data_IF_055864241875
#
_entry.id   IF_055864241875
#
_cell.length_a   1.000
_cell.length_b   1.000
_cell.length_c   1.000
_cell.angle_alpha   90.00
_cell.angle_beta   90.00
_cell.angle_gamma   90.00
#
_symmetry.space_group_name_H-M   'P 1'
#
loop_
_entity.id
_entity.type
_entity.pdbx_description
1 polymer ?
#
# COMPACT_ATOMS: atom_id res chain seq x y z
N UNK A 1 15.81 -51.76 -35.28
CA UNK A 1 16.49 -50.43 -34.76
C UNK A 1 15.54 -50.17 -34.61
N UNK A 2 15.31 -49.97 -32.83
CA UNK A 2 13.73 -49.12 -32.65
C UNK A 2 14.73 -47.73 -32.05
N UNK A 3 14.16 -46.53 -32.12
CA UNK A 3 14.63 -45.56 -31.62
C UNK A 3 13.45 -45.36 -30.56
N UNK A 4 14.07 -44.98 -29.18
CA UNK A 4 14.03 -44.96 -27.97
C UNK A 4 13.42 -42.99 -28.34
N UNK A 5 12.66 -42.87 -28.28
CA UNK A 5 12.28 -40.76 -28.16
C UNK A 5 12.40 -41.05 -26.32
N UNK A 6 13.50 -40.20 -25.48
CA UNK A 6 13.35 -39.76 -24.20
C UNK A 6 12.88 -38.78 -24.32
N UNK A 7 11.14 -38.63 -23.98
CA UNK A 7 10.25 -37.30 -23.26
C UNK A 7 11.07 -37.09 -22.12
N UNK A 8 12.03 -35.64 -22.09
CA UNK A 8 11.72 -35.04 -20.98
C UNK A 8 10.98 -34.26 -20.60
N UNK A 9 10.73 -34.59 -19.11
CA UNK A 9 9.47 -33.95 -19.25
C UNK A 9 9.89 -32.60 -18.17
N UNK A 10 9.98 -31.56 -18.78
CA UNK A 10 10.16 -30.59 -18.14
C UNK A 10 9.27 -29.88 -17.48
N UNK A 11 9.33 -29.78 -15.74
CA UNK A 11 8.36 -29.48 -14.77
C UNK A 11 8.56 -27.89 -14.85
N UNK A 12 7.63 -27.03 -15.64
CA UNK A 12 8.00 -25.86 -15.12
C UNK A 12 6.86 -25.17 -13.72
N UNK A 13 7.87 -25.04 -12.34
CA UNK A 13 7.26 -24.87 -11.53
C UNK A 13 6.87 -23.20 -11.46
N UNK A 14 5.88 -22.73 -11.43
CA UNK A 14 5.44 -21.40 -11.65
C UNK A 14 5.21 -20.86 -10.47
N UNK A 15 5.86 -20.53 -10.07
CA UNK A 15 6.44 -20.16 -8.55
C UNK A 15 5.40 -18.21 -8.68
N UNK A 16 4.20 -18.37 -8.51
CA UNK A 16 3.30 -16.97 -8.57
C UNK A 16 4.10 -16.31 -7.63
N UNK A 17 4.60 -15.30 -7.50
CA UNK A 17 5.27 -13.93 -6.53
C UNK A 17 3.92 -13.41 -6.40
N UNK A 18 2.93 -13.59 -5.17
CA UNK A 18 2.50 -12.93 -4.71
C UNK A 18 2.99 -11.82 -3.98
N UNK A 19 2.06 -10.51 -4.98
CA UNK A 19 2.88 -9.35 -3.98
C UNK A 19 2.24 -9.15 -2.79
N UNK A 20 2.70 -8.87 -1.78
CA UNK A 20 1.91 -8.86 -0.78
C UNK A 20 1.61 -7.70 -0.68
N UNK A 21 0.53 -7.29 -1.69
CA UNK A 21 -0.91 -6.64 -1.22
C UNK A 21 -1.01 -6.62 0.48
N UNK A 22 -1.07 -5.36 1.06
CA UNK A 22 -0.91 -5.03 2.61
C UNK A 22 -2.45 -5.52 3.19
N UNK A 23 -2.78 -6.34 2.86
CA UNK A 23 -4.12 -7.08 2.77
C UNK A 23 -4.49 -6.72 4.18
N UNK A 24 -5.92 -6.06 4.57
CA UNK A 24 -5.74 -6.03 5.69
C UNK A 24 -6.61 -6.90 6.22
N UNK A 25 -6.11 -7.69 6.55
CA UNK A 25 -6.72 -9.37 7.73
C UNK A 25 -8.01 -8.72 8.60
N UNK A 26 -9.06 -8.28 8.28
CA UNK A 26 -10.33 -7.90 9.36
C UNK A 26 -10.30 -9.34 9.96
N UNK A 27 -9.50 -10.12 10.52
CA UNK A 27 -9.93 -11.44 11.24
C UNK A 27 -10.91 -10.81 12.52
N UNK A 28 -12.04 -11.65 12.19
CA UNK A 28 -12.76 -11.93 13.80
C UNK A 28 -13.41 -11.36 14.40
N UNK A 29 -14.59 -11.80 13.89
CA UNK A 29 -15.86 -10.88 15.52
C UNK A 29 -16.11 -12.02 16.29
N UNK A 30 -16.58 -10.65 17.77
CA UNK A 30 -16.40 -11.72 19.12
C UNK A 30 -15.54 -11.01 20.18
N UNK A 31 -15.04 -10.20 20.29
CA UNK A 31 -14.85 -9.69 21.68
C UNK A 31 -14.82 -8.36 21.69
N UNK A 32 -15.57 -7.83 22.96
CA UNK A 32 -16.19 -6.36 23.23
C UNK A 32 -15.05 -5.93 24.23
N UNK A 33 -14.12 -5.65 23.42
CA UNK A 33 -13.16 -4.89 23.59
C UNK A 33 -13.50 -3.32 23.93
N UNK A 34 -13.20 -2.76 25.22
CA UNK A 34 -13.94 -0.65 25.58
C UNK A 34 -13.36 -0.46 23.93
N UNK A 35 -14.08 0.58 23.49
CA UNK A 35 -14.01 1.75 22.40
C UNK A 35 -12.84 2.46 23.07
N UNK A 36 -11.74 2.20 23.18
CA UNK A 36 -10.78 3.06 23.74
C UNK A 36 -10.17 3.30 22.75
N UNK A 37 -9.43 4.35 22.09
CA UNK A 37 -9.02 4.45 20.76
C UNK A 37 -7.37 4.92 21.78
N UNK A 38 -6.15 4.32 20.62
CA UNK A 38 -4.86 4.37 21.34
C UNK A 38 -4.00 5.46 22.32
N UNK A 39 -3.76 6.11 23.30
CA UNK A 39 -3.35 7.08 22.97
C UNK A 39 -1.98 7.62 22.61
N UNK A 40 -1.35 6.75 22.66
CA UNK A 40 -0.36 7.14 21.50
C UNK A 40 0.03 7.05 20.01
N UNK A 41 -1.40 6.58 19.39
CA UNK A 41 -1.43 6.87 18.04
C UNK A 41 -2.04 8.73 18.10
N UNK A 42 -3.17 8.94 19.34
CA UNK A 42 -3.27 10.18 19.55
C UNK A 42 -2.10 11.57 19.69
N UNK A 43 -0.95 10.57 19.74
CA UNK A 43 0.27 11.60 19.82
C UNK A 43 0.31 11.57 18.48
N UNK A 44 0.71 11.07 17.29
CA UNK A 44 1.19 11.09 16.33
C UNK A 44 0.09 11.56 15.27
N UNK A 45 -1.60 11.39 15.81
CA UNK A 45 -2.08 12.31 15.37
C UNK A 45 -2.17 13.58 15.51
N UNK A 46 -2.02 14.17 16.64
CA UNK A 46 -1.65 15.43 17.03
C UNK A 46 -0.27 16.18 16.60
N UNK A 47 0.74 15.26 16.40
CA UNK A 47 2.08 16.02 15.62
C UNK A 47 1.28 15.86 14.49
N UNK A 48 0.62 15.47 13.55
CA UNK A 48 0.62 15.49 11.95
C UNK A 48 -0.21 17.04 12.06
N UNK A 49 -1.68 17.52 13.03
CA UNK A 49 -2.27 18.49 13.32
C UNK A 49 -1.07 20.05 12.54
N UNK A 50 -2.56 20.39 11.93
CA UNK A 50 -1.70 21.91 10.95
C UNK A 50 -0.80 21.70 9.92
N UNK A 51 -0.36 20.17 9.04
CA UNK A 51 -0.19 19.94 7.99
C UNK A 51 -0.96 19.85 7.12
N UNK A 52 -0.58 20.63 5.62
CA UNK A 52 -0.94 20.39 4.59
C UNK A 52 -0.21 19.24 3.34
N UNK A 53 -1.16 18.96 3.00
CA UNK A 53 -0.44 17.06 2.61
C UNK A 53 -1.08 17.58 0.66
N UNK A 54 -0.46 18.39 0.08
CA UNK A 54 -0.97 18.06 -1.50
C UNK A 54 -0.54 16.61 -2.08
N UNK A 55 -1.68 15.80 -2.51
CA UNK A 55 -1.81 14.88 -3.17
C UNK A 55 -2.02 14.90 -4.33
N UNK A 56 -1.54 13.98 -5.89
CA UNK A 56 -2.12 13.38 -6.84
C UNK A 56 -2.78 12.68 -6.78
N UNK A 57 -3.84 11.89 -7.56
CA UNK A 57 -4.52 11.10 -7.65
C UNK A 57 -4.33 10.14 -8.93
N UNK A 58 -3.73 8.91 -8.92
CA UNK A 58 -3.21 8.21 -10.58
C UNK A 58 -4.47 6.61 -10.22
N UNK A 59 -5.92 7.04 -10.86
CA UNK A 59 -7.01 6.42 -10.58
C UNK A 59 -7.28 6.09 -12.24
N UNK A 60 -7.97 4.87 -12.18
CA UNK A 60 -8.37 4.14 -14.01
C UNK A 60 -7.36 2.65 -13.81
N UNK A 61 -7.72 1.82 -14.81
CA UNK A 61 -7.53 0.78 -15.15
C UNK A 61 -7.99 -0.64 -14.08
N UNK A 62 -8.48 -1.33 -14.71
CA UNK A 62 -9.26 -2.24 -13.90
C UNK A 62 -8.15 -3.39 -13.37
N UNK A 63 -7.48 -3.24 -14.52
CA UNK A 63 -6.08 -4.27 -14.65
C UNK A 63 -4.88 -3.70 -14.34
N UNK A 64 -4.22 -4.23 -12.85
CA UNK A 64 -3.10 -3.35 -12.81
C UNK A 64 -1.76 -3.33 -13.96
N UNK A 65 -2.33 -3.81 -14.85
CA UNK A 65 -1.23 -3.81 -16.07
C UNK A 65 -1.23 -2.60 -16.95
N UNK A 66 -2.59 -2.41 -17.08
CA UNK A 66 -3.03 -1.65 -18.26
C UNK A 66 -2.63 -0.15 -17.33
N UNK A 67 -1.19 0.19 -17.64
CA UNK A 67 -1.04 1.70 -17.07
C UNK A 67 -1.31 3.02 -18.51
N UNK A 68 -1.40 2.54 -19.59
CA UNK A 68 -2.10 3.60 -20.30
C UNK A 68 -3.76 4.20 -20.08
N UNK A 69 -4.37 3.24 -19.38
CA UNK A 69 -6.06 3.95 -19.00
C UNK A 69 -5.90 4.84 -17.70
N UNK A 70 -4.57 5.10 -17.34
CA UNK A 70 -4.66 5.62 -15.56
C UNK A 70 -4.79 6.65 -16.28
N UNK A 71 -5.74 7.95 -15.28
CA UNK A 71 -6.06 8.94 -15.19
C UNK A 71 -5.74 9.69 -13.96
N UNK A 72 -5.01 11.15 -14.03
CA UNK A 72 -4.53 11.80 -13.58
C UNK A 72 -5.44 12.53 -12.86
N UNK A 73 -5.57 12.91 -11.57
CA UNK A 73 -6.36 14.19 -10.67
C UNK A 73 -4.98 14.70 -9.70
N UNK A 74 -5.28 16.56 -10.24
CA UNK A 74 -4.31 16.84 -9.43
C UNK A 74 -5.05 18.19 -8.90
N UNK A 75 -4.25 18.76 -8.05
CA UNK A 75 -4.73 19.71 -7.45
C UNK A 75 -5.46 19.58 -5.73
N UNK A 76 -5.48 18.13 -5.49
CA UNK A 76 -5.85 17.70 -4.25
C UNK A 76 -4.97 18.38 -3.44
N UNK A 77 -5.66 19.28 -2.19
CA UNK A 77 -4.52 19.81 -1.46
C UNK A 77 -5.53 19.57 -0.28
N UNK A 78 -5.09 18.70 1.08
CA UNK A 78 -5.94 18.41 2.45
C UNK A 78 -5.19 19.48 3.65
N UNK A 79 -5.70 20.11 4.14
CA UNK A 79 -5.77 20.48 5.57
C UNK A 79 -5.72 20.22 6.83
N UNK A 80 -4.93 19.51 7.57
CA UNK A 80 -5.00 18.83 8.70
C UNK A 80 -5.27 19.70 9.56
N UNK A 81 -5.38 21.14 9.46
CA UNK A 81 -5.89 21.99 10.61
C UNK A 81 -7.16 21.64 11.11
N UNK A 82 -7.94 21.02 11.13
CA UNK A 82 -9.11 20.62 11.92
C UNK A 82 -9.30 20.39 13.47
N UNK A 83 -10.09 20.36 13.98
CA UNK A 83 -10.63 20.27 15.46
C UNK A 83 -11.01 18.46 15.48
N UNK A 84 -10.25 18.04 16.66
CA UNK A 84 -11.51 16.78 16.82
C UNK A 84 -12.80 16.43 16.37
N UNK A 85 -13.13 15.57 15.96
CA UNK A 85 -14.70 15.00 15.67
C UNK A 85 -14.88 14.54 17.14
N UNK A 86 -15.51 15.24 17.78
CA UNK A 86 -16.23 14.47 19.33
C UNK A 86 -17.55 13.48 18.83
N UNK A 87 -17.71 12.59 19.31
CA UNK A 87 -18.80 11.55 19.13
C UNK A 87 -19.90 12.61 19.20
N UNK A 88 -19.98 13.77 19.53
CA UNK A 88 -21.53 14.36 19.64
C UNK A 88 -21.47 15.33 18.60
N UNK A 89 -20.13 15.60 17.87
CA UNK A 89 -20.11 16.48 16.64
C UNK A 89 -21.47 15.94 15.39
N UNK A 90 -22.04 16.57 15.39
CA UNK A 90 -23.09 16.28 14.33
C UNK A 90 -22.74 16.19 12.73
N UNK A 91 -21.40 17.10 12.40
CA UNK A 91 -21.14 17.52 11.43
C UNK A 91 -20.57 15.65 10.47
N UNK A 92 -21.16 15.26 9.56
CA UNK A 92 -20.99 14.59 8.16
C UNK A 92 -19.74 13.74 8.05
N UNK A 93 -19.32 12.88 8.71
CA UNK A 93 -18.06 12.02 8.21
C UNK A 93 -18.12 10.59 7.80
N UNK A 94 -17.49 10.38 6.49
CA UNK A 94 -17.15 8.86 6.67
C UNK A 94 -16.59 8.03 7.36
N UNK A 95 -16.99 6.95 7.49
CA UNK A 95 -16.79 5.81 8.07
C UNK A 95 -15.30 5.12 7.77
N UNK A 96 -13.98 5.51 8.96
CA UNK A 96 -13.04 4.74 8.05
C UNK A 96 -12.73 3.84 8.94
N UNK A 97 -11.65 3.14 8.54
CA UNK A 97 -11.83 1.53 8.46
C UNK A 97 -11.14 0.94 10.04
N UNK A 98 -10.04 1.75 10.75
CA UNK A 98 -9.49 1.50 11.80
C UNK A 98 -10.55 2.02 13.06
N UNK A 99 -11.04 3.15 12.94
CA UNK A 99 -11.98 3.68 14.09
C UNK A 99 -13.27 2.77 14.32
N UNK A 100 -13.94 2.53 12.96
CA UNK A 100 -15.01 2.05 12.50
C UNK A 100 -15.07 0.70 12.43
N UNK A 101 -13.50 0.13 12.74
CA UNK A 101 -13.82 -1.21 12.22
C UNK A 101 -13.59 -2.05 13.15
N UNK A 102 -13.13 -3.19 13.24
CA UNK A 102 -13.07 -4.51 13.85
C UNK A 102 -12.19 -3.83 14.97
N UNK A 103 -11.25 -3.40 15.18
CA UNK A 103 -9.52 -3.42 15.80
C UNK A 103 -9.68 -1.55 16.04
N UNK A 104 -10.48 -0.74 16.73
CA UNK A 104 -10.68 0.47 17.15
C UNK A 104 -9.31 1.07 17.86
N UNK A 105 -8.87 0.07 18.85
CA UNK A 105 -7.78 0.65 19.72
C UNK A 105 -6.41 0.21 18.61
N UNK A 106 -6.19 0.14 17.56
CA UNK A 106 -5.08 0.15 16.57
C UNK A 106 -5.01 1.42 15.88
N UNK A 107 -6.62 2.05 16.34
CA UNK A 107 -6.92 3.66 15.67
C UNK A 107 -6.48 5.26 16.28
N UNK A 108 -6.02 6.18 15.85
CA UNK A 108 -6.01 7.47 17.07
C UNK A 108 -7.47 7.42 16.71
N UNK A 109 -8.22 7.42 15.85
CA UNK A 109 -9.94 7.56 16.29
C UNK A 109 -10.12 8.68 14.62
N UNK A 110 -11.30 9.39 14.57
CA UNK A 110 -11.50 9.88 13.18
C UNK A 110 -11.53 11.63 13.34
N UNK A 111 -10.80 12.10 12.77
CA UNK A 111 -10.10 13.30 12.48
C UNK A 111 -10.78 14.19 11.40
N UNK A 112 -11.39 15.50 11.71
CA UNK A 112 -11.89 16.20 10.38
C UNK A 112 -10.60 16.71 9.61
N UNK A 113 -10.61 16.80 8.16
CA UNK A 113 -9.77 17.84 7.33
C UNK A 113 -10.48 18.79 6.66
N UNK A 114 -9.94 19.80 6.42
CA UNK A 114 -10.41 20.58 4.92
C UNK A 114 -9.65 20.42 3.89
N UNK A 115 -10.81 20.45 2.91
CA UNK A 115 -10.39 20.62 1.27
C UNK A 115 -9.83 21.76 0.97
N UNK A 116 -8.25 22.09 1.36
CA UNK A 116 -7.88 23.51 0.78
C UNK A 116 -8.09 23.58 -0.57
N UNK A 117 -8.22 22.49 -1.59
CA UNK A 117 -8.32 22.38 -2.78
C UNK A 117 -8.39 21.83 -3.83
N UNK A 118 -10.07 21.25 -4.02
CA UNK A 118 -10.13 20.38 -4.89
C UNK A 118 -9.19 19.84 -5.55
N UNK A 119 -9.00 18.60 -6.13
CA UNK A 119 -8.53 17.93 -7.06
C UNK A 119 -9.60 17.87 -8.64
N UNK A 120 -8.77 17.97 -9.91
CA UNK A 120 -8.98 18.65 -10.88
C UNK A 120 -8.82 17.67 -11.79
N UNK A 121 -9.51 17.46 -12.96
CA UNK A 121 -9.33 16.19 -13.91
C UNK A 121 -9.52 17.37 -15.32
N UNK A 122 -8.65 17.15 -16.42
CA UNK A 122 -8.47 17.78 -18.19
C UNK A 122 -9.27 16.82 -19.23
N UNK A 123 -10.19 17.06 -19.67
CA UNK A 123 -11.01 16.09 -20.54
C UNK A 123 -11.07 16.88 -21.72
N UNK A 124 -11.77 16.43 -23.00
CA UNK A 124 -11.92 17.08 -24.13
C UNK A 124 -12.98 18.08 -23.81
N UNK A 125 -13.52 18.18 -22.90
CA UNK A 125 -14.73 19.61 -22.77
C UNK A 125 -13.95 20.42 -21.84
N UNK A 126 -13.13 20.18 -21.27
CA UNK A 126 -12.71 21.13 -20.26
C UNK A 126 -11.89 20.57 -19.34
N UNK A 127 -11.99 21.51 -18.29
CA UNK A 127 -11.56 21.29 -16.36
C UNK A 127 -12.41 20.97 -15.62
N UNK A 128 -12.35 19.78 -14.80
CA UNK A 128 -13.49 19.06 -13.79
C UNK A 128 -12.98 19.16 -12.75
N UNK A 129 -13.67 19.51 -11.94
CA UNK A 129 -13.47 19.45 -10.04
C UNK A 129 -13.99 18.20 -9.52
N UNK A 130 -13.06 17.38 -9.21
CA UNK A 130 -13.93 16.33 -8.28
C UNK A 130 -14.27 16.84 -6.75
N UNK A 131 -15.54 16.29 -6.93
CA UNK A 131 -16.37 17.18 -5.61
C UNK A 131 -16.31 15.50 -4.67
N UNK A 132 -14.83 15.91 -3.66
CA UNK A 132 -14.61 15.33 -2.36
C UNK A 132 -15.75 16.00 -1.17
N UNK A 133 -16.23 14.96 -0.20
CA UNK A 133 -17.24 15.87 0.84
C UNK A 133 -17.20 14.57 2.27
N UNK A 134 -17.30 15.45 3.37
CA UNK A 134 -17.37 14.77 4.61
C UNK A 134 -15.67 13.95 4.66
N UNK A 135 -14.72 15.14 4.67
CA UNK A 135 -13.46 14.44 4.26
C UNK A 135 -13.11 14.53 6.34
N UNK A 136 -12.63 12.82 6.54
CA UNK A 136 -11.70 12.52 7.56
C UNK A 136 -10.56 11.57 7.41
N UNK A 137 -9.75 12.01 8.75
CA UNK A 137 -8.45 10.81 8.15
C UNK A 137 -7.97 10.19 9.81
N UNK A 138 -7.43 9.16 9.88
CA UNK A 138 -7.10 8.23 10.91
C UNK A 138 -5.86 8.26 10.74
N UNK A 139 -4.93 8.22 12.36
CA UNK A 139 -3.36 7.11 11.89
C UNK A 139 -4.05 5.75 12.11
N UNK A 140 -3.79 4.66 11.54
CA UNK A 140 -3.57 3.31 11.82
C UNK A 140 -2.48 2.22 12.05
N UNK A 141 -2.15 2.34 13.38
CA UNK A 141 -1.37 1.31 13.45
C UNK A 141 -0.96 0.15 14.70
N UNK A 142 -0.82 -1.08 14.26
CA UNK A 142 -0.68 -2.15 14.96
C UNK A 142 0.33 -2.05 16.26
N UNK A 143 -0.13 -2.51 16.80
CA UNK A 143 1.43 -2.78 18.18
C UNK A 143 2.35 -3.91 17.85
N UNK A 144 3.19 -3.31 18.05
CA UNK A 144 4.46 -4.01 17.66
C UNK A 144 4.93 -3.81 16.03
N UNK A 145 4.08 -3.35 15.29
CA UNK A 145 4.47 -3.07 13.58
C UNK A 145 5.08 -1.93 13.45
N UNK A 146 6.19 -1.93 12.72
CA UNK A 146 7.17 -1.17 12.36
C UNK A 146 6.63 0.28 11.45
N UNK A 147 5.36 0.01 10.63
CA UNK A 147 5.04 0.86 10.09
C UNK A 147 3.58 0.99 10.47
N UNK A 148 2.96 2.41 10.42
CA UNK A 148 1.16 2.46 10.43
C UNK A 148 0.94 2.67 9.09
N UNK A 149 0.03 3.32 9.11
CA UNK A 149 -0.96 3.52 7.94
C UNK A 149 -2.04 5.01 8.41
N UNK A 150 -1.29 6.43 7.30
CA UNK A 150 -1.98 7.24 7.65
C UNK A 150 -3.63 7.11 6.34
N UNK A 151 -4.58 7.34 6.66
CA UNK A 151 -5.68 7.00 6.11
C UNK A 151 -6.69 8.06 5.99
N UNK A 152 -6.88 8.76 4.65
CA UNK A 152 -7.91 9.46 4.97
C UNK A 152 -9.19 8.76 4.27
N UNK A 153 -10.74 9.46 4.16
CA UNK A 153 -11.82 9.21 3.79
C UNK A 153 -12.75 10.14 3.28
N UNK A 154 -13.24 10.08 2.19
CA UNK A 154 -14.32 10.89 1.34
C UNK A 154 -15.27 10.29 1.20
N UNK A 155 -16.58 10.83 1.03
CA UNK A 155 -18.09 10.85 0.23
C UNK A 155 -17.94 11.43 -0.73
N UNK A 156 -17.74 10.68 -2.40
CA UNK A 156 -17.54 10.99 -3.67
C UNK A 156 -19.19 11.12 -3.72
N UNK A 157 -20.27 12.10 -4.31
CA UNK A 157 -21.47 12.31 -4.21
C UNK A 157 -22.22 12.21 -5.54
N UNK A 158 -20.88 12.17 -6.55
CA UNK A 158 -21.42 12.17 -8.28
C UNK A 158 -19.85 11.14 -8.76
N UNK A 159 -20.35 10.55 -9.33
CA UNK A 159 -19.06 9.54 -10.44
C UNK A 159 -18.58 10.53 -10.78
N UNK A 160 -16.73 10.45 -10.66
CA UNK A 160 -15.91 10.74 -11.39
C UNK A 160 -15.66 10.33 -12.49
N UNK A 161 -15.90 11.16 -13.80
CA UNK A 161 -15.85 10.28 -15.15
C UNK A 161 -14.42 11.28 -16.30
N UNK A 162 -14.33 10.71 -16.63
CA UNK A 162 -13.73 11.11 -18.46
C UNK A 162 -13.64 10.88 -19.32
N UNK A 163 -13.86 10.85 -20.50
CA UNK A 163 -14.28 10.67 -21.84
C UNK A 163 -15.18 9.72 -21.71
N UNK A 164 -15.95 9.22 -21.38
CA UNK A 164 -17.13 8.09 -20.92
C UNK A 164 -16.89 7.02 -19.84
N UNK A 165 -15.09 6.99 -19.25
CA UNK A 165 -14.73 6.41 -18.44
C UNK A 165 -15.28 6.55 -16.95
N UNK A 166 -15.61 5.40 -16.22
CA UNK A 166 -15.45 5.45 -14.31
C UNK A 166 -14.43 5.54 -14.11
N UNK A 167 -13.86 7.09 -13.19
CA UNK A 167 -12.64 6.83 -13.00
C UNK A 167 -12.95 6.41 -11.40
N UNK A 168 -13.57 7.26 -10.65
CA UNK A 168 -13.78 7.07 -9.00
C UNK A 168 -15.25 6.78 -8.98
N UNK A 169 -16.06 5.54 -8.36
CA UNK A 169 -17.40 5.72 -8.18
C UNK A 169 -18.32 6.27 -7.17
N UNK A 170 -19.58 6.82 -7.31
CA UNK A 170 -20.15 7.42 -6.28
C UNK A 170 -19.82 6.48 -4.98
N UNK A 171 -19.72 7.02 -3.76
CA UNK A 171 -19.41 6.56 -2.56
C UNK A 171 -18.64 6.99 -1.43
N UNK A 172 -18.23 6.25 -0.96
CA UNK A 172 -16.79 6.24 0.13
C UNK A 172 -15.68 5.47 -0.53
N UNK A 173 -14.78 6.79 -0.72
CA UNK A 173 -12.85 6.70 -1.40
C UNK A 173 -12.51 6.78 -0.24
N UNK A 174 -11.18 6.06 -0.05
CA UNK A 174 -10.17 5.89 0.85
C UNK A 174 -9.31 6.04 0.00
N UNK A 175 -8.12 6.96 0.42
CA UNK A 175 -6.39 7.33 0.83
C UNK A 175 -5.84 6.80 1.61
N UNK A 176 -4.68 5.93 0.86
CA UNK A 176 -3.93 5.25 2.74
C UNK A 176 -2.46 5.58 1.86
N UNK A 177 -1.49 6.40 2.91
CA UNK A 177 0.03 6.42 3.12
C UNK A 177 0.50 5.06 4.05
N UNK A 178 1.35 4.82 3.68
CA UNK A 178 2.55 3.89 5.20
C UNK A 178 2.61 5.37 5.85
N UNK A 179 2.96 5.07 7.17
CA UNK A 179 3.87 5.82 8.23
C UNK A 179 4.93 5.11 9.16
N UNK A 180 5.67 6.00 9.13
CA UNK A 180 6.52 5.34 9.85
C UNK A 180 7.02 6.30 11.07
N UNK A 181 7.92 6.15 12.43
CA UNK A 181 8.76 6.41 12.63
C UNK A 181 10.32 6.96 11.97
N UNK A 182 10.60 7.89 12.06
CA UNK A 182 11.67 8.18 11.69
C UNK A 182 12.96 7.42 12.16
N UNK A 183 13.27 6.88 13.43
CA UNK A 183 14.12 6.26 13.82
C UNK A 183 13.73 4.69 13.00
N UNK A 184 12.75 4.09 13.30
CA UNK A 184 12.65 2.94 12.98
C UNK A 184 12.66 2.79 11.41
N UNK A 185 12.01 3.40 10.60
CA UNK A 185 12.51 3.81 9.63
C UNK A 185 14.10 3.60 9.21
N UNK A 186 14.76 4.27 9.94
CA UNK A 186 16.45 4.41 9.76
C UNK A 186 16.96 2.79 9.48
N UNK A 187 16.63 2.00 11.15
CA UNK A 187 17.36 0.89 11.62
C UNK A 187 16.80 -0.32 10.65
N UNK A 188 15.60 0.10 9.99
CA UNK A 188 14.78 -0.96 8.56
C UNK A 188 15.21 -0.84 7.40
N UNK A 189 16.29 0.64 6.76
CA UNK A 189 16.88 0.48 5.97
C UNK A 189 18.04 -0.05 6.08
N UNK A 190 19.53 0.31 7.71
CA UNK A 190 20.07 -0.55 7.49
C UNK A 190 20.04 -1.94 7.54
N UNK A 191 19.09 -2.59 8.07
CA UNK A 191 18.97 -3.94 8.43
C UNK A 191 18.62 -4.60 6.59
N UNK A 192 17.93 -4.03 5.85
CA UNK A 192 17.44 -4.38 4.76
C UNK A 192 18.88 -3.77 3.53
N UNK A 193 19.66 -3.10 4.11
CA UNK A 193 20.82 -2.92 3.08
C UNK A 193 21.18 -3.96 3.53
N UNK A 194 22.06 -4.50 4.44
CA UNK A 194 22.33 -5.52 5.04
C UNK A 194 22.18 -6.87 4.15
N UNK A 195 21.12 -6.91 4.31
CA UNK A 195 19.92 -8.61 3.61
C UNK A 195 20.35 -8.43 2.26
N UNK A 196 20.70 -6.95 1.41
CA UNK A 196 20.72 -6.69 0.14
C UNK A 196 21.95 -7.51 -0.63
N UNK A 197 22.74 -7.07 0.26
CA UNK A 197 24.37 -7.97 -0.28
C UNK A 197 24.35 -8.94 0.10
N UNK A 198 23.45 -9.67 1.64
CA UNK A 198 23.60 -11.04 0.92
C UNK A 198 23.12 -12.01 0.04
N UNK A 199 21.85 -11.59 -0.12
CA UNK A 199 21.10 -11.64 -1.44
C UNK A 199 21.70 -11.73 -2.65
N UNK A 200 22.63 -10.60 -2.73
CA UNK A 200 23.35 -10.21 -3.81
C UNK A 200 24.28 -11.34 -3.66
N UNK A 201 25.08 -11.95 -3.09
CA UNK A 201 26.18 -12.77 -2.87
C UNK A 201 25.40 -14.25 -3.00
N UNK A 202 24.18 -14.36 -2.74
CA UNK A 202 23.63 -15.71 -2.88
C UNK A 202 23.34 -15.65 -4.56
N UNK A 203 22.71 -14.65 -4.80
CA UNK A 203 22.33 -14.74 -6.31
C UNK A 203 23.32 -14.94 -6.86
N UNK A 204 24.76 -14.18 -6.77
CA UNK A 204 25.99 -14.48 -7.33
C UNK A 204 26.68 -15.81 -7.40
N UNK A 205 26.52 -16.49 -6.42
CA UNK A 205 26.73 -18.21 -6.30
C UNK A 205 25.88 -18.76 -7.06
N UNK A 206 24.48 -18.25 -6.92
CA UNK A 206 23.36 -19.26 -7.66
C UNK A 206 24.28 -19.00 -9.46
N UNK A 207 24.12 -17.81 -9.82
CA UNK A 207 24.48 -17.75 -10.94
C UNK A 207 25.43 -18.54 -11.43
N UNK A 208 27.02 -18.55 -10.85
CA UNK A 208 28.09 -19.07 -10.58
C UNK A 208 28.19 -20.79 -10.91
N UNK A 209 26.98 -21.20 -9.84
CA UNK A 209 26.79 -23.04 -9.78
C UNK A 209 26.04 -23.24 -11.33
N UNK A 210 25.27 -21.91 -12.14
CA UNK A 210 24.28 -22.23 -12.93
C UNK A 210 25.70 -22.56 -14.22
N UNK A 211 26.72 -21.13 -14.61
CA UNK A 211 27.73 -21.23 -15.39
C UNK A 211 28.41 -22.78 -15.69
N UNK A 212 28.88 -23.34 -14.29
CA UNK A 212 29.43 -24.39 -14.28
C UNK A 212 29.06 -25.42 -14.74
N UNK A 213 27.48 -25.62 -14.79
CA UNK A 213 26.81 -26.44 -14.58
C UNK A 213 26.45 -26.14 -16.48
N UNK A 214 26.49 -25.38 -17.25
CA UNK A 214 26.92 -25.19 -18.53
C UNK A 214 28.17 -25.52 -18.99
N UNK A 215 29.63 -25.53 -18.52
CA UNK A 215 30.85 -25.84 -19.01
C UNK A 215 31.02 -27.05 -18.34
N UNK A 216 30.32 -27.71 -17.62
CA UNK A 216 30.74 -29.54 -17.16
C UNK A 216 29.55 -30.02 -17.90
N UNK A 217 29.41 -30.13 -19.04
CA UNK A 217 28.13 -30.55 -20.05
C UNK A 217 28.20 -32.38 -20.34
N UNK A 218 29.46 -32.70 -19.96
CA UNK A 218 29.82 -34.13 -20.06
C UNK A 218 29.69 -34.69 -19.40
N UNK A 219 29.59 -34.82 -18.07
CA UNK A 219 29.64 -35.43 -16.25
C UNK A 219 28.50 -34.89 -15.91
N UNK A 220 27.23 -35.56 -15.99
CA UNK A 220 26.05 -35.49 -15.44
C UNK A 220 25.97 -35.96 -13.95
N UNK A 221 27.68 -36.38 -13.67
CA UNK A 221 27.09 -36.00 -12.02
C UNK A 221 27.47 -34.43 -11.42
N UNK A 222 28.38 -33.75 -11.82
CA UNK A 222 28.70 -32.76 -11.93
C UNK A 222 28.29 -31.96 -11.94
N UNK A 223 27.02 -31.92 -13.30
CA UNK A 223 25.95 -30.94 -13.43
C UNK A 223 24.36 -31.30 -12.59
N UNK A 224 24.72 -32.27 -11.62
CA UNK A 224 23.37 -32.69 -11.25
C UNK A 224 24.03 -32.02 -9.48
N UNK A 225 25.47 -31.94 -9.15
CA UNK A 225 26.21 -31.37 -8.03
C UNK A 225 25.62 -29.72 -8.29
N UNK A 226 25.99 -29.45 -9.52
CA UNK A 226 25.97 -27.41 -9.74
C UNK A 226 24.33 -27.53 -9.60
N UNK A 227 23.86 -27.84 -10.29
CA UNK A 227 22.16 -27.95 -10.21
C UNK A 227 21.70 -27.66 -8.59
N UNK A 228 22.00 -28.57 -7.94
CA UNK A 228 21.45 -28.63 -6.36
C UNK A 228 22.25 -27.34 -5.85
N UNK A 229 23.36 -27.05 -5.95
CA UNK A 229 24.00 -26.09 -5.56
C UNK A 229 23.30 -24.53 -5.55
N UNK A 230 22.64 -24.60 -7.32
CA UNK A 230 21.86 -23.25 -7.33
C UNK A 230 20.78 -23.58 -7.08
N UNK A 231 20.16 -24.19 -6.78
CA UNK A 231 18.90 -24.75 -5.91
C UNK A 231 18.87 -24.37 -4.82
N UNK A 232 20.08 -24.95 -3.50
CA UNK A 232 19.86 -24.01 -2.29
C UNK A 232 20.81 -23.16 -2.16
N UNK A 233 21.30 -22.14 -3.22
CA UNK A 233 21.14 -21.03 -3.01
C UNK A 233 19.72 -20.02 -3.22
N UNK A 234 19.18 -20.62 -4.27
CA UNK A 234 17.72 -19.71 -4.28
C UNK A 234 16.98 -19.98 -3.56
N UNK A 235 16.95 -21.38 -2.44
CA UNK A 235 16.36 -21.62 -1.22
C UNK A 235 16.76 -20.64 -0.06
N UNK A 236 17.76 -20.44 0.25
CA UNK A 236 18.71 -19.27 0.96
C UNK A 236 17.56 -17.81 0.52
N UNK A 237 17.78 -17.70 -0.63
CA UNK A 237 17.23 -16.39 -1.34
C UNK A 237 15.82 -16.44 -0.68
N UNK A 238 14.93 -17.23 -0.97
CA UNK A 238 13.59 -17.52 -0.68
C UNK A 238 12.98 -17.57 0.66
N UNK A 239 14.20 -18.09 1.48
CA UNK A 239 14.02 -17.82 2.77
C UNK A 239 14.48 -16.50 3.66
N UNK A 240 15.19 -16.00 2.41
CA UNK A 240 15.27 -14.62 3.34
C UNK A 240 14.47 -13.50 3.40
N UNK A 241 13.89 -13.08 4.69
CA UNK A 241 13.05 -12.18 4.96
C UNK A 241 13.35 -10.74 4.67
N UNK A 242 13.04 -10.54 3.60
CA UNK A 242 13.46 -9.19 2.67
C UNK A 242 12.21 -8.28 3.54
N UNK A 243 12.46 -7.66 4.50
CA UNK A 243 11.21 -5.95 4.92
C UNK A 243 10.99 -6.05 4.07
N UNK A 244 9.42 -5.80 3.48
CA UNK A 244 9.36 -5.38 2.14
C UNK A 244 8.17 -4.20 2.40
N UNK A 245 8.51 -3.52 1.54
CA UNK A 245 7.82 -2.08 1.02
C UNK A 245 8.46 -0.81 2.23
N UNK A 246 9.76 -1.08 2.77
CA UNK A 246 10.61 0.21 3.39
C UNK A 246 11.03 0.79 2.07
N UNK A 247 10.50 2.22 2.28
CA UNK A 247 11.46 3.43 1.15
C UNK A 247 12.66 3.23 1.90
N UNK A 248 13.50 3.22 0.23
CA UNK A 248 15.18 3.07 0.48
C UNK A 248 15.65 4.08 0.04
N UNK A 249 14.99 5.53 -0.24
CA UNK A 249 15.36 6.72 -0.86
C UNK A 249 14.62 7.86 -0.46
N UNK A 250 15.15 8.69 0.36
CA UNK A 250 15.00 10.14 1.18
C UNK A 250 13.86 10.77 0.40
N UNK A 251 13.75 10.63 -1.09
CA UNK A 251 12.57 11.01 -2.08
C UNK A 251 11.41 10.09 -1.95
N UNK A 252 11.54 9.19 -1.20
CA UNK A 252 9.83 8.00 -1.63
C UNK A 252 9.33 8.26 -0.24
N UNK A 253 9.74 9.50 0.61
CA UNK A 253 8.98 9.63 1.98
C UNK A 253 9.10 11.72 1.67
N UNK A 254 8.41 11.82 2.67
CA UNK A 254 8.39 13.43 3.36
C UNK A 254 8.12 13.21 5.00
N UNK A 255 8.65 14.22 5.19
CA UNK A 255 8.82 14.68 6.71
C UNK A 255 7.47 15.61 7.07
N UNK A 256 6.53 14.91 7.96
CA UNK A 256 5.77 15.21 8.46
C UNK A 256 5.56 14.81 10.11
N UNK A 257 4.59 16.15 10.38
CA UNK A 257 4.36 16.44 11.89
C UNK A 257 5.29 17.42 12.56
N UNK A 258 5.44 17.87 13.94
CA UNK A 258 5.93 18.74 14.49
C UNK A 258 7.86 17.99 14.61
N UNK A 259 8.60 18.76 14.62
CA UNK A 259 9.56 18.57 14.46
C UNK A 259 9.87 16.99 13.14
N UNK A 260 9.38 16.58 12.33
CA UNK A 260 9.62 15.98 10.84
C UNK A 260 9.78 13.93 12.14
N UNK A 261 9.34 13.97 13.06
CA UNK A 261 9.31 12.72 13.92
C UNK A 261 8.85 11.33 12.88
N UNK A 262 7.44 11.60 12.42
CA UNK A 262 6.79 10.91 11.24
C UNK A 262 7.16 11.12 9.64
N UNK A 263 7.78 10.14 9.20
CA UNK A 263 7.75 9.96 7.43
C UNK A 263 7.07 9.37 6.97
N UNK A 264 6.63 9.95 5.88
CA UNK A 264 4.75 9.40 5.12
C UNK A 264 5.73 8.60 3.59
N UNK A 265 5.08 7.74 3.47
CA UNK A 265 6.15 7.30 2.35
C UNK A 265 5.28 8.11 1.20
N UNK A 266 5.72 8.32 0.01
CA UNK A 266 4.92 9.56 -0.96
C UNK A 266 4.31 8.64 -2.37
N UNK A 267 4.40 7.51 -1.87
CA UNK A 267 3.37 6.35 -2.75
C UNK A 267 2.31 6.13 -1.69
N UNK A 268 0.80 6.27 -2.11
CA UNK A 268 0.05 5.61 -1.25
C UNK A 268 -0.82 4.61 -2.56
N UNK A 269 -2.22 4.43 -1.64
CA UNK A 269 -3.17 3.51 -2.65
C UNK A 269 -4.28 4.20 -2.47
N UNK A 270 -5.43 4.48 -3.35
CA UNK A 270 -6.76 5.08 -3.58
C UNK A 270 -7.72 3.82 -3.49
N UNK A 271 -8.67 3.22 -2.73
CA UNK A 271 -9.85 2.62 -3.02
C UNK A 271 -10.57 2.80 -2.52
N UNK A 272 -11.60 1.63 -2.91
CA UNK A 272 -13.32 1.79 -2.22
C UNK A 272 -13.37 0.87 -1.59
N UNK A 273 -14.86 0.89 -0.70
CA UNK A 273 -15.41 -0.35 0.03
C UNK A 273 -16.80 -0.58 -1.25
N UNK A 274 -16.74 -1.94 -2.19
CA UNK A 274 -17.71 -2.16 -2.67
C UNK A 274 -19.04 -2.76 -1.82
N UNK A 275 -20.38 -1.79 -1.52
CA UNK A 275 -21.14 -1.95 -0.95
C UNK A 275 -22.23 -2.77 -1.26
N UNK A 276 -22.14 -3.37 -2.86
CA UNK A 276 -23.02 -3.95 -3.05
C UNK A 276 -23.56 -5.12 -2.50
N UNK A 277 -25.33 -5.13 -2.40
CA UNK A 277 -25.87 -5.83 -1.61
C UNK A 277 -25.82 -7.47 -2.09
N UNK A 278 -25.22 -8.07 -2.88
CA UNK A 278 -24.75 -9.30 -3.78
C UNK A 278 -23.37 -9.57 -2.18
N UNK A 279 -23.11 -8.39 -2.12
CA UNK A 279 -20.82 -8.78 -1.60
C UNK A 279 -21.47 -8.41 0.10
N UNK A 280 -22.53 -7.92 0.53
CA UNK A 280 -23.19 -7.56 2.05
C UNK A 280 -23.64 -8.83 2.49
N UNK A 281 -24.59 -9.65 2.07
CA UNK A 281 -25.33 -10.64 1.98
C UNK A 281 -24.32 -12.01 2.00
N UNK A 282 -23.17 -11.67 1.30
CA UNK A 282 -22.26 -12.93 1.42
C UNK A 282 -21.28 -12.60 2.45
N UNK A 283 -21.12 -11.65 3.45
CA UNK A 283 -20.39 -10.97 4.25
C UNK A 283 -19.19 -10.25 3.64
N UNK A 284 -18.66 -10.54 2.56
CA UNK A 284 -17.38 -10.27 1.79
C UNK A 284 -17.60 -8.50 1.72
N UNK A 285 -17.13 -8.03 2.27
CA UNK A 285 -16.70 -6.73 1.85
C UNK A 285 -14.96 -6.47 1.11
N UNK A 286 -15.23 -6.63 -0.54
CA UNK A 286 -14.07 -6.35 -0.27
C UNK A 286 -13.76 -5.27 -0.70
N UNK A 287 -12.17 -4.88 -0.55
CA UNK A 287 -11.84 -3.97 -0.80
C UNK A 287 -11.11 -3.87 -2.52
N UNK A 288 -12.00 -2.51 -3.20
CA UNK A 288 -11.52 -2.72 -4.66
C UNK A 288 -10.28 -1.43 -4.83
N UNK A 289 -9.33 -2.10 -5.42
CA UNK A 289 -8.33 -0.62 -5.89
C UNK A 289 -8.76 0.26 -7.40
N UNK A 290 -8.80 1.19 -6.77
CA UNK A 290 -9.07 2.15 -7.77
C UNK A 290 -7.77 2.46 -8.44
N UNK A 291 -6.28 3.20 -7.78
CA UNK A 291 -5.30 3.28 -8.27
C UNK A 291 -4.55 3.70 -6.89
N UNK A 292 -3.34 4.69 -7.31
CA UNK A 292 -2.53 5.21 -6.50
C UNK A 292 -2.43 6.47 -6.37
N UNK A 293 -1.72 6.71 -5.10
CA UNK A 293 -1.89 8.26 -4.44
C UNK A 293 -0.59 8.40 -4.72
N UNK A 294 0.17 10.12 -4.69
CA UNK A 294 1.43 10.76 -4.76
C UNK A 294 1.24 11.98 -3.74
N UNK A 295 2.44 12.02 -2.87
CA UNK A 295 2.03 13.11 -2.56
C UNK A 295 3.57 14.03 -3.38
N UNK A 296 3.48 15.02 -3.18
CA UNK A 296 4.04 16.00 -3.65
C UNK A 296 4.95 16.59 -2.20
N UNK A 297 6.26 16.89 -2.70
CA UNK A 297 6.76 17.85 -1.50
C UNK A 297 5.84 19.61 -1.80
N UNK A 298 5.95 20.28 -0.69
CA UNK A 298 5.44 21.35 -0.61
C UNK A 298 6.49 21.90 -1.25
N UNK A 299 6.45 22.96 -2.31
CA UNK A 299 7.50 23.76 -3.39
C UNK A 299 7.36 25.12 -2.95
#
# INVERSE_FOLDING_TARGET
MIHRQHRIVITVLVASKITNGYGFIFGGQGLNFQKTFNPVLEQHAASLEGTTLPIRLAVGGRDAHDESARHLLDGLTLDLSCERLDKKSKQPRVSLPGADGPRPFCSSGPLAFDIAQDASLVDLTGRHNANFKNGCWEVNWREHAYAGYFVCGFDVPQEVKRNDACLIPPGRVYISFPIWEKDVLLEKRIIQKEQDVVISKLEQEREDALKFMEQDSDNLLLMALHFRNAAAAQEKIDFSTKVSGVPMSDYDVVEVGKDGELMLCVQGTVWTKDNSIGRMLSGQTEHVLLGHATLRPAT
#
